data_IF_803141924545
#
_entry.id   IF_803141924545
#
_cell.length_a   1.000
_cell.length_b   1.000
_cell.length_c   1.000
_cell.angle_alpha   90.00
_cell.angle_beta   90.00
_cell.angle_gamma   90.00
#
_symmetry.space_group_name_H-M   'P 1'
#
loop_
_entity.id
_entity.type
_entity.pdbx_description
1 polymer ?
#
# COMPACT_ATOMS: atom_id res chain seq x y z
N UNK A 1 -3.08 -17.81 -9.62
CA UNK A 1 -4.02 -17.34 -9.48
C UNK A 1 -4.02 -15.75 -10.12
N UNK A 2 -5.19 -15.74 -11.09
CA UNK A 2 -5.01 -14.61 -12.29
C UNK A 2 -6.24 -13.60 -11.89
N UNK A 3 -7.46 -13.89 -11.42
CA UNK A 3 -8.83 -13.31 -10.73
C UNK A 3 -9.26 -14.28 -9.05
N UNK A 4 -9.47 -12.85 -8.68
CA UNK A 4 -9.82 -13.34 -7.07
C UNK A 4 -11.34 -12.32 -6.61
N UNK A 5 -12.04 -13.51 -6.34
CA UNK A 5 -13.29 -12.40 -5.55
C UNK A 5 -12.79 -12.72 -3.94
N UNK A 6 -13.50 -11.79 -3.21
CA UNK A 6 -13.12 -12.26 -1.66
C UNK A 6 -14.50 -11.77 -1.29
N UNK A 7 -14.58 -12.73 -0.55
CA UNK A 7 -16.42 -12.41 0.60
C UNK A 7 -15.93 -12.06 2.29
N UNK A 8 -16.26 -11.61 2.78
CA UNK A 8 -16.20 -11.39 3.98
C UNK A 8 -18.10 -11.47 4.71
N UNK A 9 -17.76 -12.78 5.36
CA UNK A 9 -19.73 -12.60 6.37
C UNK A 9 -20.38 -12.44 4.81
N UNK A 10 -20.14 -13.73 4.17
CA UNK A 10 -21.20 -13.47 2.71
C UNK A 10 -21.28 -12.55 1.78
N UNK A 11 -20.67 -11.43 2.21
CA UNK A 11 -20.18 -10.07 1.49
C UNK A 11 -19.84 -9.85 0.67
N UNK A 12 -19.54 -9.47 -0.76
CA UNK A 12 -18.38 -8.73 -1.39
C UNK A 12 -17.37 -7.60 -0.54
N UNK A 13 -16.16 -7.90 -0.69
CA UNK A 13 -15.04 -7.16 -0.25
C UNK A 13 -14.72 -5.88 -1.18
N UNK A 14 -15.37 -6.34 -2.04
CA UNK A 14 -15.08 -5.31 -3.49
C UNK A 14 -15.26 -6.17 -4.28
N UNK A 15 -14.88 -5.25 -5.54
CA UNK A 15 -14.86 -5.67 -7.40
C UNK A 15 -13.88 -6.82 -6.98
N UNK A 16 -14.15 -7.97 -8.07
CA UNK A 16 -13.23 -8.78 -8.56
C UNK A 16 -11.58 -7.95 -9.02
N UNK A 17 -10.61 -8.84 -8.26
CA UNK A 17 -9.28 -8.43 -8.69
C UNK A 17 -8.65 -9.55 -10.00
N UNK A 18 -8.06 -8.59 -10.75
CA UNK A 18 -7.91 -8.56 -12.01
C UNK A 18 -6.36 -8.91 -11.91
N UNK A 19 -5.82 -10.09 -12.27
CA UNK A 19 -4.08 -9.75 -12.52
C UNK A 19 -3.22 -10.40 -11.68
N UNK A 20 -2.09 -11.50 -11.87
CA UNK A 20 -1.23 -12.63 -10.81
C UNK A 20 -0.41 -11.48 -10.27
N UNK A 21 0.39 -10.99 -10.26
CA UNK A 21 0.99 -10.38 -10.25
C UNK A 21 1.22 -9.31 -9.51
N UNK A 22 0.30 -8.27 -9.16
CA UNK A 22 0.17 -7.48 -8.15
C UNK A 22 -0.24 -7.40 -6.80
N UNK A 23 0.16 -6.77 -5.61
CA UNK A 23 -0.29 -6.66 -4.65
C UNK A 23 -1.82 -5.89 -4.61
N UNK A 24 -2.59 -6.09 -4.06
CA UNK A 24 -3.87 -5.94 -3.79
C UNK A 24 -4.27 -5.72 -2.46
N UNK A 25 -5.48 -5.10 -1.92
CA UNK A 25 -6.20 -4.51 -0.58
C UNK A 25 -7.46 -4.20 -0.72
N UNK A 26 -8.12 -4.58 0.11
CA UNK A 26 -9.42 -4.24 0.22
C UNK A 26 -9.61 -3.70 1.59
N UNK A 27 -10.74 -2.22 2.00
CA UNK A 27 -11.14 -1.79 3.55
C UNK A 27 -11.92 -3.21 3.70
N UNK A 28 -12.02 -3.77 4.74
CA UNK A 28 -13.52 -4.66 5.14
C UNK A 28 -13.76 -4.40 6.70
N UNK A 29 -13.89 -3.17 7.14
CA UNK A 29 -14.01 -2.35 8.25
C UNK A 29 -15.51 -2.62 8.54
N UNK A 30 -16.07 -2.14 7.14
CA UNK A 30 -17.87 -2.24 8.06
C UNK A 30 -18.33 -3.48 7.79
N UNK A 31 -17.57 -4.53 7.03
CA UNK A 31 -17.71 -5.92 6.48
C UNK A 31 -17.49 -6.58 8.08
N UNK A 32 -16.65 -6.44 8.93
CA UNK A 32 -16.65 -7.07 10.27
C UNK A 32 -16.75 -7.09 11.02
N UNK A 33 -17.46 -8.16 11.67
CA UNK A 33 -17.91 -8.16 13.00
C UNK A 33 -17.17 -8.22 14.18
N UNK A 34 -16.77 -7.11 14.87
CA UNK A 34 -16.08 -6.86 16.03
C UNK A 34 -16.43 -7.89 16.89
N UNK A 35 -15.50 -8.16 17.92
CA UNK A 35 -15.68 -9.16 18.91
C UNK A 35 -16.27 -10.48 18.53
N UNK A 36 -16.57 -11.23 17.22
CA UNK A 36 -17.10 -12.18 16.83
C UNK A 36 -15.99 -13.09 15.89
N UNK A 37 -16.25 -14.10 15.66
CA UNK A 37 -15.80 -15.12 14.24
C UNK A 37 -16.11 -14.30 12.78
N UNK A 38 -14.84 -13.79 12.40
CA UNK A 38 -15.72 -13.41 10.95
C UNK A 38 -14.86 -14.80 9.66
N UNK A 39 -15.65 -14.93 8.39
CA UNK A 39 -15.94 -16.09 7.71
C UNK A 39 -15.09 -15.38 6.72
N UNK A 40 -14.07 -15.38 6.00
CA UNK A 40 -13.33 -14.76 4.93
C UNK A 40 -13.43 -16.07 3.79
N UNK A 41 -13.99 -15.83 2.90
CA UNK A 41 -14.09 -16.59 1.61
C UNK A 41 -13.33 -15.93 0.66
N UNK A 42 -12.47 -16.74 -0.39
CA UNK A 42 -11.75 -16.24 -1.26
C UNK A 42 -12.09 -17.26 -2.29
N UNK A 43 -12.70 -16.95 -3.54
CA UNK A 43 -12.77 -17.79 -5.04
C UNK A 43 -11.35 -17.38 -6.09
N UNK A 44 -10.92 -18.34 -6.68
CA UNK A 44 -9.71 -17.65 -7.52
C UNK A 44 -9.87 -18.62 -8.24
N UNK A 45 -9.25 -17.92 -9.87
CA UNK A 45 -9.65 -18.47 -10.92
C UNK A 45 -7.59 -19.21 -11.27
N UNK A 46 -7.37 -19.44 -11.78
CA UNK A 46 -6.20 -20.00 -13.07
C UNK A 46 -6.03 -19.17 -14.06
N UNK A 47 -6.79 -18.85 -14.56
CA UNK A 47 -7.47 -18.08 -16.04
C UNK A 47 -8.34 -16.90 -15.25
N UNK A 48 -7.87 -15.82 -16.11
CA UNK A 48 -8.67 -14.53 -15.76
C UNK A 48 -9.84 -14.68 -17.17
N UNK A 49 -10.80 -13.79 -16.52
CA UNK A 49 -12.15 -13.66 -17.17
C UNK A 49 -11.45 -12.86 -18.61
N UNK A 50 -10.77 -12.21 -18.07
CA UNK A 50 -10.22 -10.84 -18.92
C UNK A 50 -8.91 -11.76 -19.83
N UNK A 51 -8.96 -11.23 -21.42
CA UNK A 51 -8.42 -11.75 -22.33
C UNK A 51 -7.26 -11.51 -22.56
N UNK A 52 -7.15 -10.35 -22.09
CA UNK A 52 -5.68 -9.01 -21.81
C UNK A 52 -4.87 -9.54 -21.44
N UNK A 53 -5.17 -9.83 -19.94
CA UNK A 53 -4.69 -10.35 -18.94
C UNK A 53 -4.15 -11.99 -19.27
N UNK A 54 -4.74 -12.51 -19.53
CA UNK A 54 -4.64 -14.15 -19.79
C UNK A 54 -3.42 -14.00 -21.02
N UNK A 55 -3.85 -13.16 -21.93
CA UNK A 55 -2.62 -12.79 -23.02
C UNK A 55 -1.03 -12.04 -22.18
N UNK A 56 -1.20 -11.35 -21.67
CA UNK A 56 0.07 -10.85 -21.02
C UNK A 56 0.51 -11.83 -19.93
N UNK A 57 -0.22 -12.43 -19.07
CA UNK A 57 0.68 -13.28 -18.10
C UNK A 57 0.65 -14.98 -18.60
N UNK A 58 -0.15 -15.44 -19.21
CA UNK A 58 -0.03 -17.04 -19.67
C UNK A 58 0.67 -17.34 -20.76
N UNK A 59 1.86 -16.24 -21.49
CA UNK A 59 2.22 -16.54 -23.11
C UNK A 59 3.39 -16.42 -22.22
N UNK A 60 3.83 -16.70 -21.33
CA UNK A 60 5.17 -16.69 -21.08
C UNK A 60 5.65 -18.28 -20.19
N UNK A 61 7.45 -18.25 -20.35
CA UNK A 61 7.99 -19.59 -20.71
C UNK A 61 8.43 -20.00 -18.94
N UNK A 62 7.13 -19.70 -18.04
CA UNK A 62 7.03 -20.18 -16.75
C UNK A 62 5.65 -20.68 -16.31
N UNK A 63 5.98 -21.49 -15.41
CA UNK A 63 4.79 -22.61 -15.21
C UNK A 63 3.92 -21.70 -13.87
N UNK A 64 2.40 -21.77 -14.54
CA UNK A 64 1.79 -20.74 -14.19
C UNK A 64 1.05 -21.75 -12.79
N UNK A 65 0.87 -21.44 -11.40
CA UNK A 65 0.64 -22.51 -10.90
C UNK A 65 -1.15 -21.93 -10.17
N UNK A 66 -1.82 -22.38 -9.83
CA UNK A 66 -3.44 -22.56 -9.38
C UNK A 66 -3.21 -21.97 -8.08
N UNK A 67 -4.22 -21.46 -7.55
CA UNK A 67 -4.60 -21.07 -6.02
C UNK A 67 -3.92 -19.94 -5.80
N UNK A 68 -3.44 -19.79 -4.06
CA UNK A 68 -3.14 -18.66 -3.89
C UNK A 68 -1.43 -18.81 -3.16
N UNK A 69 -0.54 -18.62 -3.60
CA UNK A 69 1.09 -18.96 -3.32
C UNK A 69 1.56 -17.89 -2.98
N UNK A 70 1.27 -16.88 -2.55
CA UNK A 70 1.50 -15.36 -1.89
C UNK A 70 0.78 -15.35 -0.75
N UNK A 71 1.51 -14.80 0.10
CA UNK A 71 0.95 -14.33 1.77
C UNK A 71 -0.66 -13.70 1.67
N UNK A 72 -0.89 -13.87 2.68
CA UNK A 72 -2.15 -13.14 2.52
C UNK A 72 -2.61 -12.62 4.54
N UNK A 73 -2.56 -11.32 4.49
CA UNK A 73 -3.03 -11.25 5.74
C UNK A 73 -3.35 -9.86 5.92
N UNK A 74 -3.96 -9.56 7.29
CA UNK A 74 -4.77 -8.56 7.68
C UNK A 74 -3.82 -7.62 8.43
N UNK A 75 -4.78 -6.54 8.29
CA UNK A 75 -3.92 -5.00 8.87
C UNK A 75 -4.38 -4.79 9.26
N UNK A 76 -4.15 -4.15 10.59
CA UNK A 76 -5.31 -3.37 11.50
C UNK A 76 -4.62 -1.50 11.60
N UNK A 77 -4.83 -0.58 11.03
CA UNK A 77 -4.86 0.62 10.88
C UNK A 77 -5.03 1.46 12.18
N UNK A 78 -4.60 2.57 12.63
CA UNK A 78 -5.34 3.35 13.33
C UNK A 78 -6.02 4.08 12.48
N UNK A 79 -7.50 5.15 13.45
CA UNK A 79 -8.50 6.08 12.09
C UNK A 79 -6.96 6.99 11.32
N UNK A 80 -5.91 7.23 12.08
CA UNK A 80 -5.16 8.33 11.43
C UNK A 80 -4.26 7.77 11.53
N UNK A 81 -3.95 7.16 10.09
CA UNK A 81 -1.99 6.56 9.88
C UNK A 81 -2.47 7.64 7.82
N UNK A 82 -0.27 7.36 7.97
CA UNK A 82 0.12 7.25 6.78
C UNK A 82 -0.66 6.40 5.83
N UNK A 83 -1.23 6.90 4.75
CA UNK A 83 -1.50 6.09 3.85
C UNK A 83 -0.81 5.68 2.86
N UNK A 84 -0.24 7.39 1.81
CA UNK A 84 0.82 6.73 1.31
C UNK A 84 1.64 7.89 1.60
N UNK A 85 3.32 7.23 1.28
CA UNK A 85 4.40 8.01 1.46
C UNK A 85 5.13 8.10 0.18
N UNK A 86 5.86 9.13 -0.75
CA UNK A 86 6.82 8.93 -1.74
C UNK A 86 8.14 9.89 -1.12
N UNK A 87 8.90 8.64 -1.43
CA UNK A 87 10.12 9.96 -1.10
C UNK A 87 11.25 9.85 -2.49
N UNK A 88 11.49 10.82 -3.35
CA UNK A 88 12.38 10.88 -4.12
C UNK A 88 13.58 11.79 -4.05
N UNK A 89 14.73 11.14 -4.55
CA UNK A 89 16.19 11.74 -3.77
C UNK A 89 16.62 11.32 -5.02
N UNK A 90 17.88 12.86 -5.45
CA UNK A 90 18.34 12.79 -6.26
C UNK A 90 19.77 12.90 -6.30
N UNK A 91 20.67 12.56 -7.23
CA UNK A 91 22.04 12.57 -7.01
C UNK A 91 23.23 14.08 -6.16
N UNK A 92 21.72 14.71 -6.60
CA UNK A 92 22.89 16.22 -5.94
C UNK A 92 22.30 16.25 -4.39
N UNK A 93 21.59 15.37 -3.92
CA UNK A 93 21.14 15.35 -2.15
C UNK A 93 19.89 16.48 -2.15
N UNK A 94 19.25 16.25 -3.19
CA UNK A 94 17.54 16.97 -2.65
C UNK A 94 17.04 15.64 -2.79
N UNK A 95 16.04 15.96 -1.61
CA UNK A 95 14.94 14.38 -1.01
C UNK A 95 13.85 15.71 -1.13
N UNK A 96 12.54 14.77 -2.67
CA UNK A 96 11.33 15.09 -1.52
C UNK A 96 10.64 14.41 -1.66
N UNK A 97 9.51 14.93 -0.57
CA UNK A 97 8.71 14.14 0.16
C UNK A 97 7.55 14.39 -0.20
N UNK A 98 6.47 13.49 -0.11
CA UNK A 98 4.81 13.41 -0.25
C UNK A 98 4.69 12.36 0.78
N UNK A 99 3.32 12.66 1.74
CA UNK A 99 2.59 11.86 2.46
C UNK A 99 1.28 12.32 2.74
N UNK A 100 0.31 11.35 2.58
CA UNK A 100 -0.64 11.36 2.36
C UNK A 100 -1.42 10.70 3.64
N UNK A 101 -2.26 11.26 3.93
CA UNK A 101 -2.83 10.76 5.48
C UNK A 101 -4.21 10.71 5.41
N UNK A 102 -5.13 9.55 5.72
CA UNK A 102 -5.91 9.09 6.08
C UNK A 102 -6.61 9.41 7.53
N UNK A 103 -7.97 9.59 7.35
CA UNK A 103 -8.67 9.90 8.37
C UNK A 103 -8.44 11.94 9.17
N UNK A 104 -8.90 12.34 10.24
CA UNK A 104 -8.67 13.61 10.70
C UNK A 104 -7.54 13.76 10.89
N UNK A 105 -6.55 14.28 10.03
CA UNK A 105 -5.11 14.83 10.79
C UNK A 105 -4.77 15.88 11.42
N UNK A 106 -5.94 16.74 12.14
CA UNK A 106 -5.57 18.01 12.48
C UNK A 106 -5.39 17.42 13.48
N UNK A 107 -3.99 18.73 13.72
CA UNK A 107 -3.27 18.91 15.06
C UNK A 107 -2.05 17.26 15.18
N UNK A 108 -1.95 16.77 14.01
CA UNK A 108 -0.91 15.51 13.57
C UNK A 108 -0.21 16.71 13.30
N UNK A 109 1.64 16.63 14.04
CA UNK A 109 2.69 16.49 13.22
C UNK A 109 3.80 15.21 12.31
N UNK A 110 3.94 15.36 11.53
CA UNK A 110 4.56 14.64 10.49
C UNK A 110 6.19 14.79 10.79
N UNK A 111 7.13 14.20 10.87
CA UNK A 111 8.64 14.07 11.60
C UNK A 111 9.50 12.95 10.18
N UNK A 112 9.83 13.96 9.62
CA UNK A 112 10.72 13.16 8.55
C UNK A 112 12.23 13.35 8.69
N UNK A 113 13.01 12.52 9.22
CA UNK A 113 14.44 12.27 9.63
C UNK A 113 15.18 11.77 8.81
N UNK A 114 16.34 12.19 8.31
CA UNK A 114 17.46 11.74 6.80
C UNK A 114 18.44 11.77 8.54
N UNK A 115 19.03 10.44 7.83
CA UNK A 115 20.80 10.18 9.05
C UNK A 115 21.23 9.44 8.10
N UNK A 116 22.18 10.30 8.25
CA UNK A 116 23.89 9.89 7.56
C UNK A 116 24.27 8.30 8.13
N UNK A 117 25.06 7.57 7.43
CA UNK A 117 25.48 6.39 7.82
C UNK A 117 26.78 6.67 8.54
N UNK A 118 26.88 8.01 9.06
CA UNK A 118 28.03 8.84 9.63
C UNK A 118 27.64 9.22 11.31
N UNK A 119 26.81 8.90 11.62
CA UNK A 119 26.13 9.19 12.60
C UNK A 119 25.32 10.85 12.82
N UNK A 120 24.78 11.24 12.00
CA UNK A 120 24.41 12.90 11.93
C UNK A 120 23.32 12.40 11.70
N UNK A 121 22.04 13.08 12.67
CA UNK A 121 21.10 13.24 12.02
C UNK A 121 20.23 14.40 12.11
N UNK A 122 19.67 14.67 10.96
CA UNK A 122 19.17 15.78 10.41
C UNK A 122 17.82 15.74 10.71
N UNK A 123 16.78 16.39 11.61
CA UNK A 123 15.36 16.54 11.86
C UNK A 123 15.08 17.56 10.88
N UNK A 124 13.49 16.93 10.45
CA UNK A 124 12.94 18.09 9.44
C UNK A 124 11.71 17.87 9.82
N UNK A 125 10.83 18.80 10.25
CA UNK A 125 9.43 19.08 11.15
C UNK A 125 8.27 19.29 9.47
N UNK A 126 7.34 18.73 9.20
CA UNK A 126 6.48 19.35 8.57
C UNK A 126 5.26 19.60 9.10
N UNK A 127 4.74 20.73 9.60
CA UNK A 127 3.69 21.53 9.81
C UNK A 127 2.24 20.76 9.22
N UNK A 128 1.61 19.88 9.07
CA UNK A 128 0.67 19.15 9.02
C UNK A 128 -0.65 19.92 8.61
N UNK A 129 -0.71 20.40 7.22
CA UNK A 129 -2.08 20.02 6.96
C UNK A 129 -2.64 19.49 6.00
N UNK A 130 -3.85 18.91 6.38
CA UNK A 130 -4.21 17.12 5.41
C UNK A 130 -4.43 18.11 4.03
N UNK A 131 -3.46 17.72 2.98
CA UNK A 131 -3.70 17.55 1.52
C UNK A 131 -1.68 17.33 1.24
N UNK A 132 -1.64 16.69 0.19
CA UNK A 132 0.12 16.43 -0.42
C UNK A 132 0.72 17.26 -0.21
N UNK A 133 1.50 17.52 1.16
CA UNK A 133 2.89 17.82 1.07
C UNK A 133 4.17 17.79 0.69
N UNK A 134 4.52 18.62 -0.49
CA UNK A 134 5.93 18.55 -1.46
C UNK A 134 6.44 19.65 -0.74
N UNK A 135 7.24 18.82 -0.05
CA UNK A 135 8.78 19.64 0.36
C UNK A 135 9.94 19.40 -0.09
N UNK A 136 10.43 20.31 -0.79
CA UNK A 136 12.00 19.83 -1.47
C UNK A 136 13.06 20.38 -0.17
N UNK A 137 13.76 19.28 0.10
CA UNK A 137 14.97 19.71 1.26
C UNK A 137 16.06 20.05 0.58
N UNK A 138 16.59 21.19 0.97
CA UNK A 138 18.24 21.09 -0.04
C UNK A 138 19.49 20.80 1.36
N UNK A 139 20.55 20.31 0.91
CA UNK A 139 21.07 19.72 1.80
C UNK A 139 22.02 20.20 2.44
N UNK A 140 22.20 20.25 4.14
CA UNK A 140 23.00 20.44 4.29
C UNK A 140 24.67 20.33 4.01
N UNK A 141 24.78 21.36 3.30
CA UNK A 141 26.67 20.52 2.82
C UNK A 141 27.05 20.57 4.15
N UNK A 142 27.91 19.55 4.49
CA UNK A 142 29.12 19.38 5.78
C UNK A 142 30.12 20.20 5.17
N UNK A 143 30.79 20.80 5.58
CA UNK A 143 32.14 21.00 5.19
C UNK A 143 33.18 20.09 5.81
#
# INVERSE_FOLDING_TARGET
>A
MTDAEIMINGKPAGEMHQGGFYRFNYDITELLNLGKKNQLEVKVAKESANRSINAAERKADWWLFGGIYRPVWLEVLPQVHMEHFVLNADHHGKLQTAVDMAGDAKGHEIIVSVRSLKRRENRIYLNGQTQSLIQSITPIRSR
#
